data_IF_407524830831
#
_entry.id   IF_407524830831
#
_cell.length_a   1.000
_cell.length_b   1.000
_cell.length_c   1.000
_cell.angle_alpha   90.00
_cell.angle_beta   90.00
_cell.angle_gamma   90.00
#
_symmetry.space_group_name_H-M   'P 1'
#
loop_
_entity.id
_entity.type
_entity.pdbx_description
1 polymer ?
#
# COMPACT_ATOMS: atom_id res chain seq x y z
N UNK A 1 -2.18 -4.20 -13.33
CA UNK A 1 -1.82 -3.63 -14.36
C UNK A 1 -2.83 -4.35 -15.92
N UNK A 2 -2.71 -3.37 -16.44
CA UNK A 2 -3.32 -3.85 -17.75
C UNK A 2 -2.18 -4.86 -18.51
N UNK A 3 -2.25 -5.76 -19.56
CA UNK A 3 -1.73 -6.21 -20.43
C UNK A 3 -0.70 -5.53 -21.35
N UNK A 4 0.59 -5.89 -21.42
CA UNK A 4 1.83 -5.05 -22.51
C UNK A 4 0.65 -5.06 -23.78
N UNK A 5 0.34 -3.62 -23.89
CA UNK A 5 0.02 -3.31 -25.84
C UNK A 5 1.49 -2.51 -26.21
N UNK A 6 1.94 -2.89 -27.64
CA UNK A 6 2.94 -2.16 -28.09
C UNK A 6 4.02 -1.86 -27.18
N UNK A 7 4.08 -2.53 -26.48
CA UNK A 7 5.45 -2.36 -25.31
C UNK A 7 5.40 -1.18 -23.89
N UNK A 8 3.81 -1.35 -24.00
CA UNK A 8 3.11 -0.24 -22.69
C UNK A 8 2.69 -1.03 -22.02
N UNK A 9 2.72 -1.05 -20.55
CA UNK A 9 2.01 -1.45 -19.33
C UNK A 9 0.82 0.24 -18.96
N UNK A 10 -0.07 -0.21 -19.32
CA UNK A 10 -1.09 0.75 -18.35
C UNK A 10 -1.48 0.92 -16.95
N UNK A 11 -1.25 1.36 -16.49
CA UNK A 11 -1.98 1.65 -14.53
C UNK A 11 -3.12 2.26 -14.56
N UNK A 12 -4.42 1.69 -14.70
CA UNK A 12 -5.80 2.44 -14.73
C UNK A 12 -6.38 2.48 -13.71
N UNK A 13 -6.06 3.21 -12.51
CA UNK A 13 -6.94 3.90 -11.44
C UNK A 13 -8.13 4.28 -11.49
N UNK A 14 -8.73 4.83 -13.14
CA UNK A 14 -9.92 5.00 -12.76
C UNK A 14 -10.94 3.61 -13.23
N UNK A 15 -10.19 3.08 -14.22
CA UNK A 15 -11.07 1.32 -14.34
C UNK A 15 -11.17 0.86 -12.82
N UNK A 16 -9.87 0.87 -12.38
CA UNK A 16 -9.59 0.00 -10.80
C UNK A 16 -10.14 0.50 -9.69
N UNK A 17 -10.69 1.72 -9.52
CA UNK A 17 -10.85 2.61 -8.46
C UNK A 17 -11.76 3.49 -8.65
N UNK A 18 -13.31 3.23 -9.62
CA UNK A 18 -14.30 3.88 -10.29
C UNK A 18 -15.15 5.18 -9.42
N UNK A 19 -14.91 4.84 -7.99
CA UNK A 19 -15.62 5.68 -7.27
C UNK A 19 -14.14 6.64 -6.42
N UNK A 20 -13.47 6.30 -6.58
CA UNK A 20 -12.15 7.65 -6.40
C UNK A 20 -12.44 9.21 -6.86
N UNK A 21 -12.20 10.19 -5.84
CA UNK A 21 -11.91 11.63 -6.51
C UNK A 21 -10.92 11.58 -7.25
N UNK A 22 -11.10 12.93 -8.30
CA UNK A 22 -9.71 13.22 -8.84
C UNK A 22 -8.58 13.25 -7.78
N UNK A 23 -8.83 14.08 -7.05
CA UNK A 23 -7.80 13.98 -6.19
C UNK A 23 -6.94 12.74 -5.91
N UNK A 24 -7.55 11.68 -5.10
CA UNK A 24 -6.77 10.57 -5.15
C UNK A 24 -6.27 9.87 -6.28
N UNK A 25 -7.10 9.67 -7.26
CA UNK A 25 -6.48 9.66 -8.45
C UNK A 25 -5.16 10.13 -8.78
N UNK A 26 -4.94 11.62 -8.46
CA UNK A 26 -3.47 12.12 -8.50
C UNK A 26 -2.82 11.66 -7.72
N UNK A 27 -3.36 11.86 -6.40
CA UNK A 27 -2.22 11.03 -5.13
C UNK A 27 -1.71 9.74 -5.61
N UNK A 28 -2.63 8.67 -6.33
CA UNK A 28 -2.24 7.63 -6.67
C UNK A 28 -1.05 7.57 -8.31
N UNK A 29 -1.46 8.31 -8.67
CA UNK A 29 -0.01 8.74 -10.04
C UNK A 29 0.62 9.40 -9.57
N UNK A 30 1.13 10.56 -8.48
CA UNK A 30 2.15 10.87 -8.58
C UNK A 30 2.72 9.65 -7.84
N UNK A 31 2.31 9.15 -6.83
CA UNK A 31 3.00 8.22 -5.86
C UNK A 31 3.85 7.38 -6.90
N UNK A 32 2.92 6.77 -8.36
CA UNK A 32 3.41 6.11 -8.67
C UNK A 32 4.40 6.19 -9.31
N UNK A 33 4.57 7.41 -9.92
CA UNK A 33 5.50 7.92 -11.20
C UNK A 33 6.80 8.32 -10.34
N UNK A 34 6.78 8.20 -8.71
CA UNK A 34 8.20 8.58 -7.28
C UNK A 34 8.54 7.64 -6.98
N UNK A 35 7.99 6.18 -6.93
CA UNK A 35 7.92 5.36 -6.32
C UNK A 35 9.95 5.01 -6.40
N UNK A 36 10.09 4.95 -7.57
CA UNK A 36 11.49 4.47 -7.62
C UNK A 36 12.40 5.35 -7.03
N UNK A 37 12.36 6.92 -7.09
CA UNK A 37 12.65 7.69 -6.16
C UNK A 37 12.81 7.67 -4.23
N UNK A 38 11.15 7.85 -4.01
CA UNK A 38 11.08 7.75 -2.96
C UNK A 38 11.73 6.07 -1.91
N UNK A 39 11.84 5.31 -2.75
CA UNK A 39 11.99 3.73 -1.98
C UNK A 39 13.36 3.19 -2.52
N UNK A 40 13.80 3.52 -3.65
CA UNK A 40 14.67 2.68 -4.23
C UNK A 40 16.15 4.20 -4.56
N UNK A 41 15.96 5.25 -4.40
CA UNK A 41 16.71 6.63 -4.40
C UNK A 41 17.21 6.60 -5.66
N UNK A 42 15.95 6.28 -7.03
CA UNK A 42 16.16 6.00 -8.03
C UNK A 42 15.72 7.11 -8.70
N UNK A 43 16.33 8.69 -9.32
CA UNK A 43 15.77 9.69 -9.97
C UNK A 43 14.53 9.44 -11.23
N UNK A 44 15.03 8.36 -12.23
CA UNK A 44 13.86 7.91 -13.39
C UNK A 44 12.43 7.88 -12.98
N UNK A 45 11.53 8.41 -13.23
CA UNK A 45 10.35 8.07 -13.10
C UNK A 45 10.01 6.88 -13.54
N UNK A 46 8.66 6.60 -12.97
CA UNK A 46 8.74 4.76 -13.12
C UNK A 46 7.54 5.14 -14.46
N UNK A 47 6.65 5.91 -14.95
CA UNK A 47 6.45 6.20 -16.62
C UNK A 47 5.83 7.45 -16.33
N UNK A 48 4.84 7.79 -17.27
CA UNK A 48 4.59 8.85 -17.80
C UNK A 48 3.24 8.84 -17.97
N UNK A 49 2.56 10.45 -17.16
CA UNK A 49 1.34 10.46 -17.06
C UNK A 49 0.44 10.89 -18.03
N UNK A 50 -0.53 10.21 -18.12
CA UNK A 50 -0.93 10.53 -19.11
C UNK A 50 -2.29 11.76 -19.08
N UNK A 51 -2.62 11.26 -17.39
CA UNK A 51 -3.86 12.17 -16.97
C UNK A 51 -4.00 11.62 -15.47
N UNK A 52 -4.66 12.38 -14.43
CA UNK A 52 -4.63 11.85 -13.28
C UNK A 52 -5.62 10.32 -13.44
N UNK A 53 -4.95 9.26 -12.74
CA UNK A 53 -6.00 7.99 -12.69
C UNK A 53 -4.96 7.28 -13.98
N UNK A 54 -4.37 7.75 -14.63
CA UNK A 54 -3.75 6.91 -15.78
C UNK A 54 -1.92 7.19 -16.36
N UNK A 55 -1.29 6.44 -15.94
CA UNK A 55 0.18 5.89 -16.11
C UNK A 55 0.66 5.15 -17.13
N UNK A 56 0.95 5.54 -18.04
CA UNK A 56 1.84 4.29 -19.28
C UNK A 56 3.25 3.99 -18.59
N UNK A 57 3.53 2.98 -18.55
CA UNK A 57 4.55 2.31 -18.31
C UNK A 57 5.53 1.60 -19.46
N UNK A 58 6.50 2.56 -19.99
CA UNK A 58 7.51 1.50 -21.26
C UNK A 58 7.50 0.02 -20.59
N UNK A 59 7.30 -0.96 -21.02
CA UNK A 59 7.72 -1.98 -20.84
C UNK A 59 9.09 -2.76 -20.42
N UNK A 60 10.16 -2.40 -20.81
CA UNK A 60 11.86 -2.33 -20.47
C UNK A 60 11.83 -1.59 -19.09
N UNK A 61 11.13 -0.22 -19.06
CA UNK A 61 11.40 0.07 -17.67
C UNK A 61 10.82 -0.45 -16.10
N UNK A 62 9.49 -0.98 -17.10
CA UNK A 62 8.93 -1.91 -15.94
C UNK A 62 10.05 -3.05 -15.53
N UNK A 63 10.35 -3.97 -16.50
CA UNK A 63 11.16 -5.21 -16.37
C UNK A 63 12.58 -5.02 -15.59
N UNK A 64 12.94 -3.71 -16.10
CA UNK A 64 14.55 -3.27 -15.25
C UNK A 64 14.12 -2.55 -13.68
N UNK A 65 12.77 -2.29 -13.70
CA UNK A 65 13.41 -1.49 -12.41
C UNK A 65 12.31 -2.78 -11.21
N UNK A 66 11.30 -3.12 -11.77
CA UNK A 66 11.15 -4.50 -10.57
C UNK A 66 12.37 -5.78 -10.88
N UNK A 67 12.71 -5.94 -11.30
CA UNK A 67 14.09 -7.00 -11.05
C UNK A 67 14.86 -6.26 -10.40
N UNK A 68 15.77 -5.24 -10.53
CA UNK A 68 15.94 -4.08 -9.76
C UNK A 68 15.96 -4.43 -8.36
N UNK A 69 14.15 -3.77 -8.27
CA UNK A 69 13.26 -4.23 -6.58
C UNK A 69 13.43 -5.33 -5.99
N UNK A 70 13.62 -6.70 -6.94
CA UNK A 70 13.11 -7.50 -6.64
C UNK A 70 14.79 -8.38 -6.01
N UNK A 71 15.47 -8.03 -6.60
CA UNK A 71 17.23 -8.10 -6.02
C UNK A 71 17.23 -7.14 -4.62
N UNK A 72 16.71 -6.35 -4.64
CA UNK A 72 16.93 -5.45 -3.54
C UNK A 72 16.56 -6.18 -1.98
N UNK A 73 15.33 -6.35 -2.53
CA UNK A 73 14.18 -6.69 -1.67
C UNK A 73 14.82 -8.26 -0.75
N UNK A 74 15.39 -9.18 -1.63
CA UNK A 74 16.10 -10.33 -1.58
C UNK A 74 17.09 -9.80 -0.36
N UNK A 75 17.47 -9.07 -0.16
CA UNK A 75 18.89 -8.55 0.89
C UNK A 75 17.91 -8.06 2.31
N UNK A 76 18.06 -9.01 3.55
CA UNK A 76 17.46 -8.52 4.69
C UNK A 76 17.75 -7.10 5.29
N UNK A 77 18.59 -7.42 5.13
CA UNK A 77 19.56 -5.51 5.59
C UNK A 77 18.58 -4.22 5.08
N UNK A 78 18.58 -4.35 3.47
CA UNK A 78 17.83 -3.93 2.53
C UNK A 78 16.23 -3.83 3.32
N UNK A 79 15.43 -5.06 3.13
CA UNK A 79 13.97 -5.02 3.48
C UNK A 79 14.22 -4.34 4.79
N UNK A 80 14.75 -4.55 6.12
CA UNK A 80 14.55 -3.96 6.88
C UNK A 80 14.99 -2.20 7.28
N UNK A 81 15.64 -1.90 6.51
CA UNK A 81 15.98 -0.69 5.94
C UNK A 81 15.10 0.17 5.59
N UNK A 82 14.40 -0.01 4.66
CA UNK A 82 12.68 0.21 3.91
C UNK A 82 11.97 0.37 4.98
N UNK A 83 11.75 -0.91 5.59
CA UNK A 83 10.30 -1.07 6.61
C UNK A 83 10.89 -0.04 7.69
N UNK A 84 11.58 0.66 8.43
CA UNK A 84 12.47 1.33 8.89
C UNK A 84 12.11 3.12 8.57
N UNK A 85 12.31 2.98 7.00
CA UNK A 85 11.94 4.24 6.58
C UNK A 85 10.60 4.58 5.76
N UNK A 86 9.99 3.40 5.81
CA UNK A 86 8.40 3.20 5.41
C UNK A 86 7.76 3.57 6.86
N UNK A 87 8.00 3.22 8.01
CA UNK A 87 7.62 3.51 8.93
C UNK A 87 7.23 4.42 9.76
N UNK A 88 8.60 5.52 9.26
CA UNK A 88 8.79 6.60 10.03
C UNK A 88 8.16 7.81 8.87
N UNK A 89 8.44 7.64 7.37
CA UNK A 89 7.35 8.20 6.77
C UNK A 89 5.87 8.18 7.22
N UNK A 90 5.30 7.28 7.24
CA UNK A 90 4.32 7.01 7.96
C UNK A 90 3.65 7.50 9.10
N UNK A 91 4.81 7.60 10.27
CA UNK A 91 4.36 8.44 11.17
C UNK A 91 4.87 9.75 11.33
N UNK A 92 5.90 10.11 10.34
CA UNK A 92 5.32 12.11 9.98
C UNK A 92 3.75 12.18 9.05
N UNK A 93 3.70 11.22 8.48
CA UNK A 93 2.52 11.84 7.50
C UNK A 93 1.45 11.65 8.56
N UNK A 94 1.59 10.81 9.79
CA UNK A 94 0.38 10.92 10.91
C UNK A 94 0.19 12.18 11.57
N UNK A 95 1.71 12.83 12.44
CA UNK A 95 1.86 13.94 12.78
C UNK A 95 1.52 15.27 11.92
N UNK A 96 1.84 14.67 10.80
CA UNK A 96 1.52 16.49 9.36
C UNK A 96 -0.28 16.29 9.67
N UNK A 97 -1.09 15.10 9.42
CA UNK A 97 -2.15 15.21 10.15
C UNK A 97 -2.92 15.51 11.12
N UNK A 98 -2.27 15.24 12.46
CA UNK A 98 -2.68 16.00 13.49
C UNK A 98 -2.91 17.65 13.73
N UNK A 99 -1.67 18.35 12.64
CA UNK A 99 -1.51 19.54 12.55
C UNK A 99 -2.75 20.11 11.69
N UNK A 100 -2.85 19.66 10.79
CA UNK A 100 -4.42 19.54 9.82
C UNK A 100 -5.61 19.87 10.63
N UNK A 101 -5.20 18.83 12.01
CA UNK A 101 -6.55 18.79 12.36
C UNK A 101 -6.57 19.49 13.74
N UNK A 102 -5.79 19.95 14.06
CA UNK A 102 -5.91 21.37 14.41
C UNK A 102 -6.13 22.75 14.00
N UNK A 103 -5.72 22.62 12.80
CA UNK A 103 -5.92 23.79 11.83
C UNK A 103 -7.06 24.30 11.59
N UNK A 104 -8.02 22.59 10.80
CA UNK A 104 -9.63 22.89 11.09
C UNK A 104 -10.17 23.27 12.08
N UNK A 105 -9.70 22.86 13.37
CA UNK A 105 -10.61 22.91 14.91
C UNK A 105 -9.98 24.27 14.84
N UNK A 106 -9.34 24.96 14.69
CA UNK A 106 -9.32 26.67 15.08
C UNK A 106 -9.64 27.34 13.93
N UNK A 107 -10.63 26.97 12.51
CA UNK A 107 -10.93 27.74 11.11
C UNK A 107 -9.73 28.26 10.94
N UNK A 108 -8.53 28.06 10.73
CA UNK A 108 -7.28 29.25 10.73
C UNK A 108 -7.25 28.13 8.97
N UNK A 109 -7.52 29.15 7.71
CA UNK A 109 -7.87 28.30 6.64
C UNK A 109 -6.30 28.54 5.97
N UNK A 110 -5.38 29.57 6.59
CA UNK A 110 -4.08 29.44 6.12
C UNK A 110 -3.45 28.79 6.52
N UNK A 111 -3.16 28.53 7.64
CA UNK A 111 -2.15 27.57 8.23
C UNK A 111 -2.94 25.87 8.15
N UNK A 112 -4.37 25.55 8.03
CA UNK A 112 -4.92 24.53 7.34
C UNK A 112 -4.06 24.27 5.69
N UNK A 113 -4.38 25.59 4.96
CA UNK A 113 -3.47 25.11 3.88
C UNK A 113 -2.45 25.10 3.48
N UNK A 114 -1.73 25.15 4.26
CA UNK A 114 0.41 25.09 4.88
C UNK A 114 0.03 23.97 5.44
N UNK A 115 -0.57 22.98 6.51
CA UNK A 115 -0.66 21.85 7.01
C UNK A 115 -1.10 20.67 5.84
N UNK A 116 -2.22 21.18 4.79
CA UNK A 116 -2.93 20.08 3.78
C UNK A 116 -1.64 20.03 2.75
N UNK A 117 -0.75 21.20 2.65
CA UNK A 117 0.58 21.50 1.43
C UNK A 117 1.41 19.54 2.16
N UNK A 118 1.96 20.32 3.16
CA UNK A 118 2.74 19.31 4.26
C UNK A 118 2.44 17.87 4.30
N UNK A 119 0.63 17.94 4.51
CA UNK A 119 0.29 15.98 4.39
C UNK A 119 0.28 15.67 2.98
N UNK A 120 0.37 16.47 1.94
CA UNK A 120 0.20 15.80 0.47
C UNK A 120 1.52 15.41 0.27
N UNK A 121 2.40 15.79 0.48
CA UNK A 121 3.96 15.40 0.51
C UNK A 121 4.00 14.45 1.55
N UNK A 122 4.11 14.32 2.49
CA UNK A 122 4.10 13.59 3.34
C UNK A 122 3.22 11.91 2.95
N UNK A 123 2.09 12.21 1.98
CA UNK A 123 1.26 11.01 2.07
C UNK A 123 1.25 10.32 0.57
N UNK A 124 2.14 11.87 -0.28
CA UNK A 124 2.79 10.65 -1.52
C UNK A 124 3.70 9.29 -1.40
N UNK A 125 5.00 9.76 -0.02
CA UNK A 125 5.72 8.55 0.34
C UNK A 125 4.78 7.76 0.80
N UNK A 126 3.74 7.73 1.91
CA UNK A 126 2.51 6.43 2.28
C UNK A 126 2.21 5.90 0.84
N UNK A 127 2.05 6.53 0.23
CA UNK A 127 0.87 6.28 -0.93
C UNK A 127 2.49 5.17 -1.96
N UNK A 128 3.63 5.39 -2.18
CA UNK A 128 4.79 5.03 -2.95
C UNK A 128 4.64 3.63 -2.00
N UNK A 129 4.78 3.79 -0.79
CA UNK A 129 4.80 2.33 -0.15
C UNK A 129 3.67 1.34 -0.49
N UNK A 130 2.50 1.89 -0.55
CA UNK A 130 0.96 0.79 -1.36
C UNK A 130 1.96 0.50 -2.42
N UNK A 131 2.53 0.99 -3.34
CA UNK A 131 2.69 0.41 -4.51
C UNK A 131 3.57 -0.71 -4.51
N UNK A 132 4.52 -0.64 -3.81
CA UNK A 132 5.22 -1.72 -3.12
C UNK A 132 4.85 -3.11 -3.18
N UNK A 133 3.17 -2.86 -2.33
CA UNK A 133 2.37 -3.87 -1.82
C UNK A 133 2.39 -4.58 -3.12
N UNK A 134 2.16 -4.25 -4.58
CA UNK A 134 1.56 -4.96 -5.65
C UNK A 134 2.88 -5.19 -6.55
N UNK A 135 4.21 -4.93 -5.84
CA UNK A 135 6.00 -5.26 -6.71
C UNK A 135 6.21 -5.81 -6.03
N UNK A 136 5.35 -6.90 -5.01
CA UNK A 136 6.41 -7.75 -4.30
C UNK A 136 6.39 -9.38 -5.18
N UNK A 137 8.00 -9.98 -5.03
CA UNK A 137 7.87 -10.99 -5.66
C UNK A 137 7.17 -12.35 -5.49
N UNK A 138 5.90 -12.09 -5.51
CA UNK A 138 5.15 -13.59 -4.72
C UNK A 138 5.17 -14.66 -5.84
N UNK A 139 5.30 -14.16 -7.29
CA UNK A 139 5.63 -15.65 -8.06
C UNK A 139 6.72 -16.36 -7.91
N UNK A 140 7.63 -15.48 -7.37
CA UNK A 140 9.15 -16.27 -7.14
C UNK A 140 9.12 -16.72 -5.40
N UNK A 141 8.41 -16.17 -4.69
CA UNK A 141 8.58 -16.24 -3.71
C UNK A 141 7.42 -18.03 -3.23
N UNK A 142 6.21 -18.00 -4.03
CA UNK A 142 5.64 -18.84 -4.07
C UNK A 142 6.11 -20.40 -4.59
N UNK A 143 6.76 -19.98 -5.53
CA UNK A 143 7.65 -21.51 -6.06
C UNK A 143 8.73 -21.80 -5.30
N UNK A 144 9.48 -20.50 -4.45
CA UNK A 144 10.05 -20.74 -3.72
C UNK A 144 9.93 -21.74 -2.29
N UNK A 145 8.46 -21.98 -1.65
CA UNK A 145 7.77 -22.12 -1.04
C UNK A 145 7.35 -23.42 -1.25
N UNK A 146 6.70 -23.71 -2.54
CA UNK A 146 6.37 -25.08 -3.40
C UNK A 146 7.58 -25.92 -3.38
N UNK A 147 8.93 -25.25 -3.28
CA UNK A 147 9.84 -26.58 -3.72
C UNK A 147 10.25 -26.79 -2.27
N UNK A 148 10.33 -25.96 -1.30
CA UNK A 148 10.18 -26.42 0.08
C UNK A 148 9.10 -27.01 0.57
N UNK A 149 8.16 -27.22 0.22
CA UNK A 149 6.88 -28.01 1.15
C UNK A 149 6.82 -29.03 0.27
N UNK A 150 7.48 -29.11 -1.28
CA UNK A 150 6.81 -30.18 -2.02
C UNK A 150 5.40 -30.07 -2.46
N UNK A 151 4.86 -29.28 -2.04
CA UNK A 151 3.47 -28.84 -2.64
C UNK A 151 2.90 -27.33 -2.87
N UNK A 152 2.38 -26.93 -4.33
CA UNK A 152 1.66 -25.52 -4.06
C UNK A 152 0.98 -24.97 -3.43
N UNK A 153 0.11 -25.78 -3.15
CA UNK A 153 -1.39 -25.64 -2.18
C UNK A 153 -0.87 -25.13 -0.88
N UNK A 154 0.58 -26.12 -0.19
CA UNK A 154 1.26 -25.66 1.03
C UNK A 154 1.77 -24.16 0.97
N UNK A 155 2.42 -24.18 -0.34
CA UNK A 155 2.80 -22.43 -0.43
C UNK A 155 1.70 -21.84 -0.25
N UNK A 156 0.76 -21.31 -1.15
CA UNK A 156 -0.46 -20.81 -0.96
C UNK A 156 -0.78 -20.39 0.17
N UNK A 157 -1.07 -21.74 1.06
CA UNK A 157 -1.61 -21.35 2.45
C UNK A 157 -0.47 -20.61 3.02
N UNK A 158 0.71 -20.95 3.21
CA UNK A 158 2.55 -19.77 3.79
C UNK A 158 1.45 -18.66 3.64
N UNK A 159 1.91 -18.21 2.13
CA UNK A 159 2.10 -17.08 1.92
C UNK A 159 0.97 -15.90 2.04
N UNK A 160 -0.74 -16.74 2.31
CA UNK A 160 -1.75 -16.08 2.54
C UNK A 160 -1.64 -15.84 4.51
N UNK A 161 -1.32 -17.32 4.86
CA UNK A 161 -0.98 -16.39 5.96
C UNK A 161 0.32 -15.82 6.49
N UNK A 162 1.39 -15.07 6.06
CA UNK A 162 2.47 -13.80 6.14
C UNK A 162 1.60 -12.92 5.69
N UNK A 163 1.15 -12.65 5.11
CA UNK A 163 -0.07 -11.41 4.32
C UNK A 163 -0.99 -11.07 5.53
N UNK A 164 -0.94 -11.80 6.43
CA UNK A 164 -2.07 -11.42 8.04
C UNK A 164 -1.30 -10.49 8.62
N UNK A 165 -2.07 -9.35 8.72
CA UNK A 165 -1.73 -8.21 9.81
C UNK A 165 -1.22 -8.73 11.24
N UNK A 166 -0.84 -8.05 11.94
CA UNK A 166 -0.12 -8.01 13.32
C UNK A 166 -1.42 -7.64 14.17
N UNK A 167 -2.04 -6.27 13.62
CA UNK A 167 -2.71 -5.55 14.02
C UNK A 167 -3.83 -4.97 13.40
N UNK A 168 -4.91 -5.88 12.53
CA UNK A 168 -5.65 -6.27 12.05
C UNK A 168 -6.74 -4.67 12.17
N UNK A 169 -6.72 -3.74 11.44
CA UNK A 169 -7.59 -2.37 10.94
C UNK A 169 -8.47 -3.16 10.07
N UNK A 170 -9.26 -2.15 9.32
CA UNK A 170 -10.52 -2.97 8.63
C UNK A 170 -10.46 -3.99 7.67
N UNK A 171 -9.43 -5.12 7.45
CA UNK A 171 -9.37 -5.68 6.64
C UNK A 171 -9.83 -7.45 6.89
N UNK A 172 -9.49 -7.46 8.02
CA UNK A 172 -9.89 -9.20 8.72
C UNK A 172 -11.30 -9.59 8.81
N UNK A 173 -12.36 -8.93 8.13
CA UNK A 173 -13.63 -9.50 8.14
C UNK A 173 -13.63 -10.08 6.28
N UNK A 174 -12.69 -10.03 5.64
CA UNK A 174 -12.94 -10.58 4.54
C UNK A 174 -11.72 -12.14 4.33
N UNK A 175 -10.89 -12.02 5.23
CA UNK A 175 -9.88 -13.55 5.12
C UNK A 175 -9.78 -14.33 5.60
N UNK A 176 -11.25 -14.81 6.26
CA UNK A 176 -11.01 -15.87 6.76
C UNK A 176 -12.72 -17.11 6.66
N UNK A 177 -13.01 -16.58 5.38
CA UNK A 177 -13.74 -17.38 4.68
C UNK A 177 -12.51 -18.05 3.26
N UNK A 178 -11.61 -19.34 3.60
CA UNK A 178 -11.42 -20.26 2.42
C UNK A 178 -12.57 -20.19 1.48
N UNK A 179 -12.76 -19.65 0.62
CA UNK A 179 -13.40 -20.23 -0.92
C UNK A 179 -13.38 -21.33 -1.06
N UNK A 180 -14.05 -22.07 -0.86
CA UNK A 180 -14.79 -23.20 -1.13
C UNK A 180 -15.91 -23.11 -2.53
N UNK A 181 -15.12 -22.94 -3.74
CA UNK A 181 -15.62 -22.76 -4.86
C UNK A 181 -17.00 -21.74 -5.64
N UNK A 182 -16.68 -20.78 -5.98
CA UNK A 182 -17.30 -20.33 -7.29
C UNK A 182 -17.17 -19.07 -7.58
N UNK A 183 -17.52 -18.84 -9.12
CA UNK A 183 -16.99 -17.24 -9.93
C UNK A 183 -17.19 -16.00 -9.73
N UNK A 184 -16.88 -15.18 -9.80
CA UNK A 184 -17.21 -13.58 -10.16
C UNK A 184 -17.52 -12.89 -9.00
N UNK A 185 -16.76 -12.92 -7.95
CA UNK A 185 -16.67 -11.84 -6.85
C UNK A 185 -15.71 -10.86 -7.02
N UNK A 186 -15.75 -9.20 -7.37
CA UNK A 186 -15.40 -8.32 -7.49
C UNK A 186 -14.85 -7.70 -6.44
N UNK A 187 -13.70 -7.17 -6.34
CA UNK A 187 -12.92 -6.91 -5.75
C UNK A 187 -13.91 -5.56 -4.76
N UNK A 188 -14.96 -4.98 -5.24
CA UNK A 188 -15.97 -4.51 -4.62
C UNK A 188 -16.49 -5.24 -4.02
N UNK A 189 -17.09 -6.45 -4.06
CA UNK A 189 -17.59 -7.25 -3.34
C UNK A 189 -17.03 -7.97 -2.11
N UNK A 190 -15.67 -7.89 -2.00
CA UNK A 190 -14.90 -8.34 -0.71
C UNK A 190 -14.65 -6.89 -0.25
N UNK A 191 -14.88 -5.57 -0.43
CA UNK A 191 -14.74 -4.57 0.47
C UNK A 191 -15.71 -4.11 1.00
N UNK A 192 -16.91 -4.48 0.42
CA UNK A 192 -18.60 -3.87 1.24
C UNK A 192 -18.72 -4.97 2.44
N UNK A 193 -18.67 -6.24 1.59
CA UNK A 193 -18.37 -7.49 2.66
C UNK A 193 -17.75 -7.22 3.86
N UNK A 194 -16.61 -6.94 3.75
CA UNK A 194 -15.51 -6.82 4.89
C UNK A 194 -16.38 -5.41 6.00
N UNK A 195 -16.69 -4.23 4.79
CA UNK A 195 -17.08 -3.39 5.81
C UNK A 195 -18.69 -3.22 6.66
N UNK A 196 -19.78 -4.45 6.06
CA UNK A 196 -20.96 -4.78 6.68
C UNK A 196 -20.56 -5.72 7.98
N UNK A 197 -19.61 -6.43 8.08
CA UNK A 197 -18.98 -7.33 9.00
C UNK A 197 -18.51 -6.61 10.28
N UNK A 198 -18.00 -5.17 9.94
CA UNK A 198 -16.75 -4.83 11.02
C UNK A 198 -18.18 -4.24 11.89
N UNK A 199 -19.04 -3.53 11.24
CA UNK A 199 -20.42 -2.77 11.82
C UNK A 199 -20.76 -4.07 13.04
N UNK A 200 -20.78 -5.24 12.93
CA UNK A 200 -21.94 -6.46 13.52
C UNK A 200 -20.70 -7.40 14.63
N UNK A 201 -19.28 -6.82 14.48
CA UNK A 201 -18.37 -7.65 15.37
C UNK A 201 -18.28 -7.37 16.72
N UNK A 202 -18.79 -7.96 17.78
CA UNK A 202 -18.58 -7.77 19.20
C UNK A 202 -16.84 -7.70 19.39
N UNK A 203 -16.13 -6.87 20.53
CA UNK A 203 -14.94 -6.21 20.40
C UNK A 203 -14.04 -7.49 21.03
N UNK A 204 -14.77 -8.92 21.60
CA UNK A 204 -13.87 -9.79 21.92
C UNK A 204 -14.02 -10.79 20.82
N UNK A 205 -14.28 -10.29 19.54
CA UNK A 205 -14.68 -11.28 18.44
C UNK A 205 -13.10 -11.02 17.88
N UNK A 206 -13.44 -9.64 17.86
CA UNK A 206 -12.12 -9.41 17.07
C UNK A 206 -11.52 -9.66 17.61
N UNK A 207 -10.63 -9.34 18.71
CA UNK A 207 -9.22 -9.90 19.65
C UNK A 207 -8.71 -11.51 19.35
N UNK A 208 -10.05 -12.12 19.52
CA UNK A 208 -9.82 -13.41 19.08
C UNK A 208 -9.08 -13.46 17.60
N UNK A 209 -9.95 -13.43 16.51
CA UNK A 209 -9.67 -12.70 15.41
C UNK A 209 -8.10 -12.51 15.26
N UNK A 210 -7.55 -11.45 15.69
CA UNK A 210 -6.47 -11.31 15.67
C UNK A 210 -5.30 -11.77 16.09
N UNK A 211 -5.44 -12.89 17.33
CA UNK A 211 -4.35 -13.18 17.87
C UNK A 211 -4.43 -14.89 17.39
N UNK A 212 -5.63 -15.53 16.31
CA UNK A 212 -5.59 -16.64 15.65
C UNK A 212 -4.51 -16.09 14.25
N UNK A 213 -4.68 -15.00 13.52
CA UNK A 213 -3.97 -14.57 12.06
C UNK A 213 -2.22 -14.24 13.30
N UNK A 214 -2.29 -13.61 13.67
CA UNK A 214 -0.97 -13.69 14.58
C UNK A 214 -0.40 -15.25 14.44
N UNK A 215 -1.26 -15.97 16.04
CA UNK A 215 -0.56 -17.45 15.95
C UNK A 215 -0.32 -17.72 14.10
N UNK A 216 -1.01 -18.05 13.46
CA UNK A 216 -1.11 -18.81 12.16
C UNK A 216 0.36 -18.33 11.27
N UNK A 217 0.67 -16.95 11.31
CA UNK A 217 1.92 -16.07 10.51
C UNK A 217 2.97 -16.78 11.49
N UNK A 218 2.55 -16.30 12.62
CA UNK A 218 4.19 -17.44 13.25
C UNK A 218 4.92 -18.73 13.26
N UNK A 219 3.43 -19.50 12.98
CA UNK A 219 3.49 -21.07 12.67
C UNK A 219 4.01 -21.20 11.19
N UNK A 220 3.31 -20.21 10.49
CA UNK A 220 3.96 -20.67 8.93
C UNK A 220 4.99 -20.13 8.54
N UNK A 221 5.65 -18.77 9.54
CA UNK A 221 7.31 -18.35 9.59
C UNK A 221 8.26 -19.52 9.88
N UNK A 222 7.66 -20.06 10.88
CA UNK A 222 8.11 -21.13 11.67
C UNK A 222 8.53 -22.46 11.27
N UNK A 223 7.57 -22.85 9.93
CA UNK A 223 7.49 -24.06 9.44
C UNK A 223 8.16 -23.57 8.36
N UNK A 224 8.23 -22.59 6.91
CA UNK A 224 9.00 -22.21 6.13
C UNK A 224 10.75 -22.02 6.52
N UNK A 225 11.08 -21.67 8.06
CA UNK A 225 12.57 -21.63 8.22
C UNK A 225 12.92 -22.96 8.99
N UNK A 226 12.27 -23.72 9.06
CA UNK A 226 12.16 -25.25 9.32
C UNK A 226 12.84 -26.23 8.20
N UNK A 227 11.55 -25.62 7.25
CA UNK A 227 11.84 -26.55 5.92
C UNK A 227 12.97 -26.14 5.02
N UNK A 228 13.21 -24.73 5.29
CA UNK A 228 14.90 -23.88 4.19
C UNK A 228 16.05 -24.69 5.52
N UNK A 229 15.68 -25.19 6.57
CA UNK A 229 17.20 -25.44 7.47
C UNK A 229 18.32 -26.18 6.72
N UNK A 230 19.21 -25.65 6.71
CA UNK A 230 20.72 -25.96 6.03
C UNK A 230 20.57 -25.51 4.91
N UNK A 231 20.05 -24.76 4.19
CA UNK A 231 20.15 -23.59 3.94
C UNK A 231 20.54 -22.14 3.90
N UNK A 232 21.94 -21.43 4.23
CA UNK A 232 21.37 -20.22 4.74
C UNK A 232 20.86 -19.18 4.07
N UNK A 233 21.00 -19.50 2.27
CA UNK A 233 20.73 -18.38 1.21
C UNK A 233 19.00 -18.18 1.44
N UNK A 234 18.67 -19.49 1.47
CA UNK A 234 16.93 -19.72 1.47
C UNK A 234 16.75 -18.94 2.97
N UNK A 235 17.05 -19.74 3.96
CA UNK A 235 16.71 -18.56 5.19
C UNK A 235 16.88 -17.36 5.26
N UNK A 236 17.54 -17.16 4.86
CA UNK A 236 17.87 -15.75 4.51
C UNK A 236 16.94 -14.98 4.18
N UNK A 237 16.34 -15.84 3.02
CA UNK A 237 15.23 -15.19 1.84
C UNK A 237 13.85 -15.40 2.44
N UNK A 238 13.81 -15.78 2.91
CA UNK A 238 12.56 -16.73 3.96
C UNK A 238 12.57 -16.01 5.39
N UNK A 239 13.38 -15.16 5.70
CA UNK A 239 13.28 -13.89 6.98
C UNK A 239 13.04 -12.41 6.20
N UNK A 240 13.34 -12.51 5.22
CA UNK A 240 12.81 -11.09 4.37
C UNK A 240 11.88 -11.21 3.64
N UNK A 241 11.10 -11.81 3.06
CA UNK A 241 9.80 -12.36 2.61
C UNK A 241 8.87 -12.28 3.62
N UNK A 242 8.89 -12.75 4.84
CA UNK A 242 8.24 -13.06 5.80
C UNK A 242 8.09 -11.81 6.76
N UNK A 243 8.93 -10.90 6.72
CA UNK A 243 9.06 -9.52 7.77
C UNK A 243 8.34 -8.82 6.54
N UNK A 244 9.10 -8.62 4.89
CA UNK A 244 7.85 -7.83 4.09
C UNK A 244 6.52 -8.57 3.91
N UNK A 245 5.67 -9.47 3.98
CA UNK A 245 4.72 -9.62 3.35
C UNK A 245 3.76 -8.93 4.84
N UNK A 246 4.51 -9.76 6.30
CA UNK A 246 3.76 -9.00 7.37
C UNK A 246 4.00 -7.15 7.36
N UNK A 247 4.61 -6.43 7.00
CA UNK A 247 5.08 -5.35 7.09
C UNK A 247 3.72 -4.66 5.68
N UNK A 248 3.72 -4.70 4.64
CA UNK A 248 2.56 -4.76 3.65
C UNK A 248 1.57 -4.93 3.90
N UNK A 249 0.87 -6.10 4.81
CA UNK A 249 -0.10 -6.17 5.45
C UNK A 249 -0.42 -4.78 6.08
N UNK A 250 0.28 -4.59 7.39
CA UNK A 250 -0.05 -3.65 8.19
C UNK A 250 -0.17 -2.48 7.99
N UNK A 251 1.20 -2.14 6.38
CA UNK A 251 1.00 -0.74 6.08
C UNK A 251 0.14 -0.48 5.55
N UNK A 252 -0.90 -1.29 4.56
CA UNK A 252 -1.79 -1.24 3.49
C UNK A 252 -2.86 -0.51 5.09
N UNK A 253 -3.18 -1.22 5.66
CA UNK A 253 -3.85 -0.90 7.35
C UNK A 253 -4.18 0.76 7.31
N UNK A 254 -2.66 1.36 7.84
CA UNK A 254 -2.29 2.24 8.31
C UNK A 254 -2.46 3.34 7.55
N UNK A 255 -2.20 2.78 5.91
CA UNK A 255 -2.69 3.85 4.52
C UNK A 255 -4.06 4.13 4.47
N UNK A 256 -5.07 3.29 4.81
CA UNK A 256 -6.46 3.36 4.44
C UNK A 256 -7.06 4.44 5.60
N UNK A 257 -6.31 4.29 7.18
CA UNK A 257 -6.55 4.98 8.10
C UNK A 257 -6.22 6.83 7.56
N UNK A 258 -5.19 6.61 7.09
CA UNK A 258 -4.06 7.94 7.08
C UNK A 258 -4.91 8.84 5.69
N UNK A 259 -5.36 7.64 4.93
CA UNK A 259 -6.56 8.49 3.66
C UNK A 259 -7.42 9.35 3.98
N UNK A 260 -8.01 8.36 4.73
CA UNK A 260 -9.73 8.71 5.20
C UNK A 260 -9.44 10.16 6.07
N UNK A 261 -8.63 10.61 6.87
CA UNK A 261 -8.38 11.37 7.53
C UNK A 261 -7.71 12.71 6.53
N UNK A 262 -7.29 12.39 5.33
CA UNK A 262 -6.44 13.15 4.57
C UNK A 262 -7.35 13.66 3.39
N UNK A 263 -8.23 13.24 3.31
CA UNK A 263 -9.48 13.12 2.29
C UNK A 263 -10.59 13.75 3.16
N UNK A 264 -10.78 13.73 4.58
CA UNK A 264 -11.69 14.60 5.06
C UNK A 264 -11.59 15.65 5.63
N UNK A 265 -10.02 16.23 5.39
CA UNK A 265 -9.44 17.25 5.98
C UNK A 265 -9.35 17.92 4.28
N UNK A 266 -9.23 17.85 3.00
CA UNK A 266 -8.86 18.00 2.06
C UNK A 266 -10.80 18.98 1.56
N UNK A 267 -11.54 17.92 2.21
CA UNK A 267 -12.90 18.49 1.65
C UNK A 267 -13.50 19.38 2.89
N UNK A 268 -13.25 19.40 3.89
CA UNK A 268 -13.44 20.49 4.90
C UNK A 268 -12.74 21.55 4.72
N UNK A 269 -11.17 21.85 3.85
CA UNK A 269 -11.01 22.48 3.14
C UNK A 269 -11.79 23.50 2.04
N UNK A 270 -12.22 22.57 0.88
CA UNK A 270 -13.17 22.76 0.15
C UNK A 270 -14.10 23.98 1.03
N UNK A 271 -15.12 23.17 2.14
CA UNK A 271 -16.06 23.91 2.44
C UNK A 271 -15.92 24.95 2.89
N UNK A 272 -14.50 25.68 3.22
CA UNK A 272 -13.58 27.22 3.78
C UNK A 272 -13.21 27.70 2.71
N UNK A 273 -12.95 27.31 1.69
CA UNK A 273 -12.40 27.99 0.61
C UNK A 273 -13.63 28.28 -0.57
N UNK A 274 -14.80 27.51 -0.40
CA UNK A 274 -15.99 27.72 -1.68
C UNK A 274 -15.02 26.54 -3.00
N UNK A 275 -14.46 25.70 -2.64
CA UNK A 275 -13.58 25.31 -4.02
C UNK A 275 -14.27 23.91 -4.17
N UNK A 276 -14.87 23.27 -5.05
CA UNK A 276 -15.48 22.00 -5.48
C UNK A 276 -14.45 20.95 -4.97
N UNK A 277 -14.99 20.10 -4.50
CA UNK A 277 -14.00 18.81 -3.91
C UNK A 277 -13.99 17.92 -5.19
N UNK A 278 -14.92 17.77 -5.78
CA UNK A 278 -14.75 16.80 -7.37
C UNK A 278 -13.90 17.43 -7.99
N UNK A 279 -13.52 18.77 -8.27
CA UNK A 279 -12.21 19.23 -9.37
C UNK A 279 -11.04 19.62 -8.59
N UNK A 280 -10.84 19.27 -7.17
CA UNK A 280 -9.42 19.62 -7.03
C UNK A 280 -8.52 18.74 -7.02
N UNK A 281 -7.18 18.60 -7.40
CA UNK A 281 -6.36 18.22 -7.57
C UNK A 281 -5.11 18.39 -6.61
N UNK A 282 -3.78 17.42 -5.94
CA UNK A 282 -2.84 17.37 -5.34
C UNK A 282 -2.68 18.75 -5.42
N UNK A 283 -2.10 19.43 -6.77
CA UNK A 283 -1.29 20.24 -6.96
C UNK A 283 -2.08 21.98 -6.14
N UNK A 284 -3.72 21.71 -6.05
CA UNK A 284 -4.37 22.16 -5.62
C UNK A 284 -4.30 22.70 -4.15
N UNK A 285 -4.04 21.49 -3.49
CA UNK A 285 -3.48 21.50 -2.07
C UNK A 285 -2.18 22.10 -1.66
N UNK A 286 -1.55 22.50 -2.49
CA UNK A 286 0.40 22.63 -2.02
C UNK A 286 0.26 24.39 -2.36
N UNK A 287 -0.65 24.72 -2.65
CA UNK A 287 -0.63 26.29 -2.39
C UNK A 287 0.24 27.35 -3.33
N UNK A 288 0.20 28.45 -3.50
CA UNK A 288 1.13 29.07 -4.85
C UNK A 288 2.47 29.17 -4.60
N UNK A 289 3.21 28.36 -3.64
CA UNK A 289 4.61 28.44 -3.82
C UNK A 289 4.97 27.00 -4.54
N UNK A 290 4.09 26.20 -5.29
CA UNK A 290 4.61 25.09 -6.23
C UNK A 290 5.26 25.72 -7.90
N UNK A 291 5.03 26.90 -7.81
CA UNK A 291 5.78 27.10 -8.89
C UNK A 291 7.18 27.92 -8.53
N UNK A 292 7.52 28.32 -7.50
CA UNK A 292 8.84 28.69 -6.94
C UNK A 292 9.81 27.48 -6.56
N UNK A 293 9.13 26.22 -6.64
CA UNK A 293 10.73 25.18 -6.98
C UNK A 293 10.32 24.07 -7.78
N UNK A 294 9.61 24.27 -9.34
CA UNK A 294 10.44 23.57 -10.64
C UNK A 294 11.15 24.48 -11.28
#
# INVERSE_FOLDING_TARGET
MEPVWNGVLTCDYERTRPQASHLEWDLYTEALIRWPLILMDDPMPYGQLRRAGIVDIPEPTHRDLTSAWHRQLARLDYAVNLITRATHDRDVAGAVLDRVDDARRRGDVGDLTRALAAATAAFTRVNATHIVNWLLPEDHWERLLADLFGSRDAALICLSALQLPAAPGHILATQMQLPRQSEAATALDVEMAARQQEQAAPAAGLIAQRTRAARRREAWTTAALLAAAGNDQVVTEIRAMALLLGWAADSEERRKELRERFLTAAHAWCDLTGTDPSRIAAADLQGADADARR
#
